data_IF_746800927268
#
_entry.id   IF_746800927268
#
_cell.length_a   1.000
_cell.length_b   1.000
_cell.length_c   1.000
_cell.angle_alpha   90.00
_cell.angle_beta   90.00
_cell.angle_gamma   90.00
#
_symmetry.space_group_name_H-M   'P 1'
#
loop_
_entity.id
_entity.type
_entity.pdbx_description
1 polymer ?
#
# COMPACT_ATOMS: atom_id res chain seq x y z
N UNK A 1 28.96 -5.52 -3.46
CA UNK A 1 29.18 -4.26 -4.69
C UNK A 1 30.25 -3.90 -4.25
N UNK A 2 31.31 -3.44 -4.83
CA UNK A 2 32.44 -2.74 -4.57
C UNK A 2 32.33 -1.19 -5.29
N UNK A 3 33.12 -0.65 -4.70
CA UNK A 3 33.40 1.18 -4.87
C UNK A 3 33.11 1.17 -6.71
N UNK A 4 34.64 0.12 -7.02
CA UNK A 4 34.81 -0.18 -9.10
C UNK A 4 33.41 -0.46 -9.73
N UNK A 5 32.58 -0.71 -8.93
CA UNK A 5 31.11 -1.86 -9.67
C UNK A 5 30.56 -1.05 -9.16
N UNK A 6 30.27 0.27 -8.40
CA UNK A 6 29.05 0.95 -8.45
C UNK A 6 29.74 2.70 -9.21
N UNK A 7 31.06 2.25 -9.46
CA UNK A 7 31.19 3.35 -10.89
C UNK A 7 31.25 3.09 -11.83
N UNK A 8 31.34 1.43 -12.16
CA UNK A 8 31.06 1.13 -13.48
C UNK A 8 29.70 1.25 -13.72
N UNK A 9 28.84 1.19 -12.45
CA UNK A 9 27.33 0.92 -13.18
C UNK A 9 26.79 2.26 -13.08
N UNK A 10 27.57 3.72 -12.56
CA UNK A 10 27.16 4.85 -12.74
C UNK A 10 27.59 5.49 -13.57
N UNK A 11 29.15 5.01 -14.60
CA UNK A 11 29.23 5.24 -15.15
C UNK A 11 29.99 7.07 -15.08
N UNK A 12 30.90 6.62 -13.82
CA UNK A 12 31.22 7.45 -13.30
C UNK A 12 32.99 7.29 -13.14
N UNK A 13 33.87 8.41 -13.54
CA UNK A 13 34.90 7.82 -13.34
C UNK A 13 35.62 8.28 -12.39
N UNK A 14 37.25 7.90 -12.44
CA UNK A 14 38.07 8.23 -10.75
C UNK A 14 38.23 9.17 -10.19
N UNK A 15 37.76 10.51 -10.94
CA UNK A 15 37.90 11.72 -10.45
C UNK A 15 36.50 11.58 -9.26
N UNK A 16 35.93 11.22 -9.15
CA UNK A 16 34.57 10.84 -8.33
C UNK A 16 35.16 10.22 -7.11
N UNK A 17 35.09 11.10 -5.76
CA UNK A 17 34.76 10.61 -4.44
C UNK A 17 34.61 9.29 -4.31
N UNK A 18 35.04 8.19 -3.46
CA UNK A 18 34.01 7.36 -3.36
C UNK A 18 33.23 7.58 -2.79
N UNK A 19 32.72 8.61 -1.62
CA UNK A 19 31.57 8.27 -0.73
C UNK A 19 30.28 9.35 -1.74
N UNK A 20 30.88 9.85 -2.77
CA UNK A 20 29.72 10.57 -3.81
C UNK A 20 29.50 9.47 -4.89
N UNK A 21 30.10 8.43 -4.84
CA UNK A 21 29.72 7.46 -5.88
C UNK A 21 28.74 6.49 -5.05
N UNK A 22 29.01 6.24 -3.77
CA UNK A 22 28.28 5.46 -2.25
C UNK A 22 27.01 6.19 -3.14
N UNK A 23 26.81 7.45 -2.18
CA UNK A 23 25.43 8.27 -2.47
C UNK A 23 24.89 8.11 -3.53
N UNK A 24 25.56 8.55 -4.63
CA UNK A 24 24.50 7.92 -5.99
C UNK A 24 23.93 6.94 -5.64
N UNK A 25 24.76 5.94 -5.93
CA UNK A 25 24.31 4.52 -5.81
C UNK A 25 23.26 4.45 -5.26
N UNK A 26 23.25 4.74 -3.67
CA UNK A 26 22.16 4.45 -3.32
C UNK A 26 20.65 5.20 -3.27
N UNK A 27 21.43 6.50 -3.83
CA UNK A 27 19.74 7.15 -4.65
C UNK A 27 19.17 6.22 -5.34
N UNK A 28 20.14 5.66 -7.03
CA UNK A 28 19.68 4.91 -7.53
C UNK A 28 18.87 3.91 -6.92
N UNK A 29 19.69 2.95 -6.18
CA UNK A 29 19.28 1.59 -5.80
C UNK A 29 17.61 1.74 -4.80
N UNK A 30 17.73 3.28 -4.19
CA UNK A 30 16.04 3.24 -3.87
C UNK A 30 15.12 3.89 -5.25
N UNK A 31 15.67 4.71 -5.81
CA UNK A 31 14.51 4.86 -7.06
C UNK A 31 14.38 3.59 -7.90
N UNK A 32 15.36 2.28 -7.97
CA UNK A 32 14.59 1.23 -8.44
C UNK A 32 13.54 0.94 -7.63
N UNK A 33 14.00 0.65 -5.84
CA UNK A 33 12.70 -0.17 -5.03
C UNK A 33 11.52 0.70 -5.28
N UNK A 34 11.72 2.15 -5.28
CA UNK A 34 10.50 2.91 -5.51
C UNK A 34 9.75 2.66 -6.47
N UNK A 35 10.32 2.17 -7.93
CA UNK A 35 9.46 2.03 -8.98
C UNK A 35 9.27 0.62 -9.58
N UNK A 36 10.14 0.04 -8.71
CA UNK A 36 9.68 -1.66 -8.23
C UNK A 36 7.99 -1.53 -7.39
N UNK A 37 7.88 -0.96 -6.60
CA UNK A 37 6.50 -0.65 -5.58
C UNK A 37 5.51 0.01 -6.56
N UNK A 38 6.28 0.65 -7.38
CA UNK A 38 5.02 2.05 -8.46
C UNK A 38 4.30 1.00 -9.07
N UNK A 39 5.61 0.21 -9.11
CA UNK A 39 4.66 -0.79 -10.44
C UNK A 39 4.23 -2.06 -9.89
N UNK A 40 4.08 -2.56 -8.57
CA UNK A 40 3.63 -3.41 -8.33
C UNK A 40 1.34 -2.89 -8.31
N UNK A 41 0.91 -3.62 -8.62
CA UNK A 41 -0.71 -3.81 -8.85
C UNK A 41 -0.91 -3.36 -7.35
N UNK A 42 -1.75 -2.58 -7.07
CA UNK A 42 -2.50 -2.47 -5.76
C UNK A 42 -3.36 -3.34 -5.53
N UNK A 43 -3.13 -4.26 -3.83
CA UNK A 43 -4.05 -5.27 -3.38
C UNK A 43 -5.65 -4.68 -3.67
N UNK A 44 -6.34 -3.76 -3.88
CA UNK A 44 -7.34 -3.24 -4.22
C UNK A 44 -7.09 -1.88 -5.15
N UNK A 45 -8.04 -1.74 -6.67
CA UNK A 45 -7.81 -0.91 -7.59
C UNK A 45 -8.63 -0.03 -7.37
N UNK A 46 -8.48 1.51 -7.82
CA UNK A 46 -8.58 2.09 -7.48
C UNK A 46 -10.79 2.07 -7.90
N UNK A 47 -10.59 1.57 -9.20
CA UNK A 47 -12.09 0.96 -9.74
C UNK A 47 -12.65 0.27 -8.44
N UNK A 48 -12.23 -0.95 -7.90
CA UNK A 48 -12.60 -1.30 -6.68
C UNK A 48 -13.33 -1.02 -5.45
N UNK A 49 -12.54 0.14 -5.31
CA UNK A 49 -12.54 1.40 -4.02
C UNK A 49 -14.49 2.05 -4.64
N UNK A 50 -13.54 2.87 -5.65
CA UNK A 50 -14.88 3.32 -6.64
C UNK A 50 -16.57 2.59 -5.97
N UNK A 51 -16.34 1.54 -6.84
CA UNK A 51 -17.52 0.48 -6.91
C UNK A 51 -18.05 0.14 -5.73
N UNK A 52 -17.16 -0.45 -4.48
CA UNK A 52 -17.46 0.12 -3.46
C UNK A 52 -18.58 0.98 -2.65
N UNK A 53 -18.29 2.01 -2.96
CA UNK A 53 -18.81 3.63 -2.43
C UNK A 53 -19.87 3.66 -3.40
N UNK A 54 -20.01 2.87 -4.34
CA UNK A 54 -21.08 3.29 -5.50
C UNK A 54 -20.89 5.00 -6.50
N UNK A 55 -19.83 4.86 -6.00
CA UNK A 55 -19.38 6.04 -7.26
C UNK A 55 -19.61 5.81 -8.90
N UNK A 56 -19.65 6.84 -9.44
CA UNK A 56 -19.54 6.69 -11.36
C UNK A 56 -18.18 6.37 -11.51
N UNK A 57 -18.04 5.62 -12.54
CA UNK A 57 -16.68 5.12 -12.72
C UNK A 57 -16.21 5.45 -13.33
N UNK A 58 -16.92 7.28 -14.20
CA UNK A 58 -15.98 8.29 -14.94
C UNK A 58 -15.59 9.18 -13.80
N UNK A 59 -16.15 9.17 -12.72
CA UNK A 59 -16.20 10.64 -12.01
C UNK A 59 -14.71 10.46 -10.89
N UNK A 60 -13.78 10.96 -11.27
CA UNK A 60 -12.47 10.99 -10.31
C UNK A 60 -12.07 11.89 -9.80
N UNK A 61 -13.03 12.96 -9.30
CA UNK A 61 -13.15 13.96 -9.07
C UNK A 61 -12.64 14.07 -7.12
N UNK A 62 -13.04 12.86 -6.66
CA UNK A 62 -13.18 12.10 -5.30
C UNK A 62 -11.42 11.16 -5.09
N UNK A 63 -10.58 11.11 -6.15
CA UNK A 63 -9.42 9.99 -6.36
C UNK A 63 -8.48 10.14 -5.35
N UNK A 64 -8.51 11.32 -5.39
CA UNK A 64 -7.40 11.77 -4.03
C UNK A 64 -7.91 11.20 -2.88
N UNK A 65 -9.08 11.88 -2.39
CA UNK A 65 -9.34 11.85 -0.95
C UNK A 65 -9.67 10.04 -0.71
N UNK A 66 -10.02 9.22 -1.82
CA UNK A 66 -10.55 8.10 -1.85
C UNK A 66 -9.32 6.96 -1.68
N UNK A 67 -8.39 7.84 -2.50
CA UNK A 67 -6.71 6.73 -2.47
C UNK A 67 -6.16 7.36 -0.73
N UNK A 68 -6.56 8.52 0.32
CA UNK A 68 -5.79 8.47 1.60
C UNK A 68 -6.52 7.60 1.83
N UNK A 69 -8.55 7.18 1.81
CA UNK A 69 -8.93 6.64 2.48
C UNK A 69 -8.93 4.87 2.76
N UNK A 70 -8.57 4.30 1.08
CA UNK A 70 -7.95 3.48 1.05
C UNK A 70 -6.87 3.14 1.68
N UNK A 71 -5.77 3.52 1.76
CA UNK A 71 -4.49 3.71 2.46
C UNK A 71 -4.30 3.58 3.68
N UNK A 72 -5.31 4.29 4.16
CA UNK A 72 -5.64 3.80 5.62
C UNK A 72 -6.40 2.75 6.65
N UNK A 73 -7.35 2.06 5.56
CA UNK A 73 -8.00 1.47 5.62
C UNK A 73 -7.11 -0.28 5.17
N UNK A 74 -6.13 0.29 4.22
CA UNK A 74 -4.92 -0.89 3.84
C UNK A 74 -4.03 -1.13 5.63
N UNK A 75 -3.78 0.07 5.79
CA UNK A 75 -2.85 0.17 6.88
C UNK A 75 -3.36 -0.05 7.84
N UNK A 76 -4.59 0.22 8.61
CA UNK A 76 -4.88 -1.00 9.65
C UNK A 76 -5.59 -2.34 9.64
N UNK A 77 -5.24 -3.12 8.51
CA UNK A 77 -5.13 -4.27 8.07
C UNK A 77 -3.69 -5.18 8.24
N UNK A 78 -3.17 -4.20 7.55
CA UNK A 78 -2.09 -4.71 7.80
C UNK A 78 -1.19 -4.99 9.34
N UNK A 79 -1.71 -3.85 10.04
CA UNK A 79 -1.26 -3.38 11.50
C UNK A 79 -1.94 -4.64 12.41
N UNK A 80 -3.35 -4.83 11.91
CA UNK A 80 -4.09 -5.63 12.59
C UNK A 80 -3.41 -7.37 12.34
N UNK A 81 -3.36 -7.84 11.14
CA UNK A 81 -2.80 -9.12 10.68
C UNK A 81 -1.31 -9.29 11.29
N UNK A 82 -0.68 -7.87 11.15
CA UNK A 82 0.67 -8.43 10.83
C UNK A 82 1.58 -8.68 9.21
N UNK A 83 0.87 -8.48 8.24
CA UNK A 83 1.00 -9.12 6.45
C UNK A 83 0.89 -8.13 6.03
N UNK A 84 1.49 -7.92 4.90
CA UNK A 84 1.41 -6.53 3.93
C UNK A 84 0.43 -7.28 2.92
N UNK A 85 -0.57 -6.27 2.57
CA UNK A 85 -1.63 -6.25 1.68
C UNK A 85 -0.99 -6.22 0.31
N UNK A 86 -1.71 -7.58 -0.28
CA UNK A 86 -0.87 -7.80 -1.57
C UNK A 86 -2.35 -8.24 -2.64
N UNK A 87 -2.31 -8.15 -3.80
CA UNK A 87 -3.05 -8.94 -5.22
C UNK A 87 -3.30 -10.11 -4.34
N UNK A 88 -2.10 -10.95 -4.36
CA UNK A 88 -2.26 -12.03 -3.55
C UNK A 88 -2.80 -12.54 -2.46
N UNK A 89 -2.90 -11.80 -1.48
CA UNK A 89 -3.64 -11.39 0.13
C UNK A 89 -4.68 -12.26 0.05
N UNK A 90 -5.63 -13.50 0.99
CA UNK A 90 -6.57 -13.52 0.76
C UNK A 90 -7.80 -12.94 0.64
N UNK A 91 -8.91 -13.35 0.47
CA UNK A 91 -9.59 -12.66 -0.48
C UNK A 91 -10.42 -11.74 0.84
N UNK A 92 -10.68 -12.09 1.88
CA UNK A 92 -10.88 -11.80 3.24
C UNK A 92 -10.23 -10.53 4.07
N UNK A 93 -9.28 -10.50 3.69
CA UNK A 93 -8.31 -9.36 3.81
C UNK A 93 -8.51 -8.08 3.27
N UNK A 94 -8.93 -8.14 1.67
CA UNK A 94 -9.25 -6.93 1.11
C UNK A 94 -10.35 -6.60 1.54
N UNK A 95 -11.36 -7.64 1.38
CA UNK A 95 -12.69 -7.29 2.20
C UNK A 95 -12.70 -6.74 3.44
N UNK A 96 -11.89 -6.61 4.31
CA UNK A 96 -11.91 -6.28 5.41
C UNK A 96 -11.49 -4.43 5.09
N UNK A 97 -10.16 -4.04 4.52
CA UNK A 97 -10.16 -2.88 4.26
C UNK A 97 -11.37 -2.41 3.36
N UNK A 98 -11.76 -2.72 2.31
CA UNK A 98 -12.97 -2.28 1.82
C UNK A 98 -14.18 -2.02 2.92
N UNK A 99 -14.58 -2.60 3.80
CA UNK A 99 -15.46 -2.20 5.05
C UNK A 99 -15.24 -1.18 5.71
N UNK A 100 -13.17 -1.29 6.10
CA UNK A 100 -13.17 -0.29 6.57
C UNK A 100 -13.00 1.21 5.47
N UNK A 101 -12.68 1.06 4.30
CA UNK A 101 -12.76 2.26 3.47
C UNK A 101 -14.58 2.98 3.34
N UNK A 102 -15.83 2.34 3.76
CA UNK A 102 -17.11 2.99 3.68
C UNK A 102 -17.26 3.27 5.03
N UNK A 103 -16.74 2.53 5.94
CA UNK A 103 -16.68 3.56 7.36
C UNK A 103 -16.14 4.49 7.64
N UNK A 104 -14.51 4.87 7.03
CA UNK A 104 -14.17 6.30 6.65
C UNK A 104 -14.64 7.43 5.73
N UNK A 105 -15.25 6.41 4.76
CA UNK A 105 -15.80 8.01 3.69
C UNK A 105 -17.26 7.86 4.33
N UNK A 106 -18.30 7.00 4.89
CA UNK A 106 -19.39 7.61 6.14
C UNK A 106 -19.36 8.71 7.28
N UNK A 107 -18.42 7.56 8.43
CA UNK A 107 -18.02 8.35 9.73
C UNK A 107 -16.75 8.31 10.09
N UNK A 108 -16.22 9.83 9.27
CA UNK A 108 -14.45 10.06 9.00
C UNK A 108 -14.19 10.40 10.98
N UNK A 109 -15.18 11.08 12.05
CA UNK A 109 -14.92 11.35 13.07
C UNK A 109 -15.10 9.96 14.05
N UNK A 110 -14.93 8.99 13.67
CA UNK A 110 -14.91 7.84 15.02
C UNK A 110 -16.19 7.36 15.35
N UNK A 111 -17.45 7.68 14.86
CA UNK A 111 -18.64 7.09 15.84
C UNK A 111 -18.96 5.55 15.42
N UNK A 112 -20.05 5.11 16.06
CA UNK A 112 -20.66 3.58 16.46
C UNK A 112 -20.52 3.18 14.51
N UNK A 113 -20.48 3.33 13.76
CA UNK A 113 -20.45 2.87 12.43
C UNK A 113 -18.65 2.68 12.16
N UNK A 114 -17.75 3.30 12.61
CA UNK A 114 -16.49 3.25 12.70
C UNK A 114 -16.32 1.57 13.52
N UNK A 115 -16.55 1.53 14.77
CA UNK A 115 -16.44 0.64 15.77
C UNK A 115 -16.91 -1.12 15.47
N UNK A 116 -18.49 -0.74 14.85
CA UNK A 116 -18.85 -1.85 13.88
C UNK A 116 -17.89 -2.70 12.57
N UNK A 117 -17.60 -1.27 11.99
CA UNK A 117 -16.43 -1.58 10.71
C UNK A 117 -14.92 -2.50 11.30
N UNK A 118 -14.85 -1.46 12.20
CA UNK A 118 -13.38 -2.69 12.61
C UNK A 118 -13.95 -3.70 13.48
N UNK A 119 -14.90 -3.83 13.91
CA UNK A 119 -15.52 -5.40 14.70
C UNK A 119 -15.00 -6.48 13.72
N UNK A 120 -16.10 -6.41 12.64
CA UNK A 120 -16.32 -6.35 11.08
C UNK A 120 -15.47 -6.91 10.83
N UNK A 121 -14.25 -5.95 10.14
CA UNK A 121 -13.16 -6.10 9.17
C UNK A 121 -12.16 -6.84 10.41
N UNK A 122 -11.85 -6.32 12.00
CA UNK A 122 -11.19 -8.20 12.79
C UNK A 122 -11.48 -9.11 12.72
N UNK A 123 -12.98 -9.91 12.08
CA UNK A 123 -13.66 -11.04 12.41
C UNK A 123 -13.38 -11.71 10.78
N UNK A 124 -13.45 -10.78 9.73
CA UNK A 124 -12.46 -11.45 8.39
C UNK A 124 -10.74 -11.34 8.72
N UNK A 125 -10.18 -10.58 9.29
CA UNK A 125 -8.92 -10.96 9.11
C UNK A 125 -8.38 -11.92 10.35
N UNK A 126 -9.34 -12.79 11.60
CA UNK A 126 -9.31 -13.70 12.42
C UNK A 126 -9.22 -14.97 11.28
N UNK A 127 -10.50 -14.79 10.38
CA UNK A 127 -10.20 -16.13 9.61
C UNK A 127 -9.59 -16.44 8.68
N UNK A 128 -8.44 -15.66 8.49
CA UNK A 128 -7.40 -16.18 7.74
C UNK A 128 -6.26 -16.15 8.38
N UNK A 129 -6.45 -16.21 9.67
CA UNK A 129 -4.92 -16.64 10.69
C UNK A 129 -5.37 -17.84 11.30
N UNK A 130 -6.62 -18.23 10.72
CA UNK A 130 -6.58 -19.82 10.91
C UNK A 130 -6.41 -20.71 10.33
N UNK A 131 -5.89 -20.30 8.71
CA UNK A 131 -5.23 -21.54 7.71
C UNK A 131 -3.96 -21.35 7.38
N UNK A 132 -2.89 -20.51 8.37
CA UNK A 132 -2.04 -20.76 8.31
C UNK A 132 -0.75 -21.19 8.99
N UNK A 133 -1.39 -22.48 9.40
CA UNK A 133 -0.91 -23.93 10.53
C UNK A 133 -1.20 -25.09 9.23
#
# INVERSE_FOLDING_TARGET
MTIDQMRAALGLGADVSDAEVQARYASLVASWSQAEASAAEPAISMESARRQLQFDEDDTSQDEHLSELLADAIGWVERRTGLLLTVDSPRNMRRAALVLLTAYHDDREGGDVLAKAEASAGRLCDSCRVMAI
#
